data_IF_127546597235
#
_entry.id   IF_127546597235
#
_cell.length_a   1.000
_cell.length_b   1.000
_cell.length_c   1.000
_cell.angle_alpha   90.00
_cell.angle_beta   90.00
_cell.angle_gamma   90.00
#
_symmetry.space_group_name_H-M   'P 1'
#
loop_
_entity.id
_entity.type
_entity.pdbx_description
1 polymer ?
#
# COMPACT_ATOMS: atom_id res chain seq x y z
N UNK A 1 28.88 -6.92 -0.74
CA UNK A 1 28.07 -5.83 -1.54
C UNK A 1 26.25 -5.61 -0.93
N UNK A 2 25.69 -6.48 -0.94
CA UNK A 2 24.54 -6.29 -0.69
C UNK A 2 24.44 -6.19 1.05
N UNK A 3 25.26 -6.47 2.11
CA UNK A 3 25.50 -6.08 3.34
C UNK A 3 25.22 -4.09 3.31
N UNK A 4 26.46 -3.91 2.44
CA UNK A 4 27.06 -2.35 2.33
C UNK A 4 25.71 -1.48 1.50
N UNK A 5 25.40 -1.56 0.74
CA UNK A 5 23.97 -0.96 0.25
C UNK A 5 22.75 -1.05 1.89
N UNK A 6 22.63 -1.76 2.54
CA UNK A 6 21.56 -1.91 3.50
C UNK A 6 21.94 -0.78 4.41
N UNK A 7 23.55 -0.63 4.96
CA UNK A 7 23.83 0.45 5.44
C UNK A 7 23.57 2.35 5.12
N UNK A 8 23.79 1.95 3.97
CA UNK A 8 23.66 3.19 3.32
C UNK A 8 22.33 3.93 3.24
N UNK A 9 20.95 2.69 2.98
CA UNK A 9 19.56 3.14 3.59
C UNK A 9 19.87 3.37 4.87
N UNK A 10 19.70 2.15 5.63
CA UNK A 10 19.77 2.38 6.89
C UNK A 10 20.13 3.99 7.70
N UNK A 11 21.43 4.66 7.69
CA UNK A 11 22.26 5.69 7.83
C UNK A 11 21.94 6.88 6.60
N UNK A 12 21.65 6.89 5.26
CA UNK A 12 21.63 7.77 4.64
C UNK A 12 23.12 7.37 3.22
N UNK A 13 22.45 7.95 2.74
CA UNK A 13 23.40 7.64 0.95
C UNK A 13 24.58 8.31 1.04
N UNK A 14 25.65 7.30 0.84
CA UNK A 14 27.15 8.19 1.05
C UNK A 14 27.55 7.62 1.94
N UNK A 15 27.25 7.13 3.28
CA UNK A 15 28.07 6.78 4.57
C UNK A 15 28.47 5.92 4.37
N UNK A 16 28.39 4.92 3.70
CA UNK A 16 29.78 3.84 3.51
C UNK A 16 31.10 4.43 2.90
N UNK A 17 30.41 5.47 1.64
CA UNK A 17 31.94 6.47 0.50
C UNK A 17 32.55 7.12 1.58
N UNK A 18 31.73 7.58 2.80
CA UNK A 18 32.40 8.49 3.86
C UNK A 18 33.51 8.21 4.51
N UNK A 19 33.04 6.46 4.90
CA UNK A 19 33.88 5.81 5.48
C UNK A 19 34.93 4.57 5.03
N UNK A 20 34.92 5.05 3.97
CA UNK A 20 35.72 4.15 2.55
C UNK A 20 37.57 4.24 2.97
N UNK A 21 37.86 3.43 3.50
CA UNK A 21 39.60 3.30 4.06
C UNK A 21 39.90 3.30 5.15
N UNK A 22 38.46 3.49 5.95
CA UNK A 22 38.62 3.58 7.45
C UNK A 22 38.44 2.13 8.19
N UNK A 23 39.32 2.07 9.42
CA UNK A 23 38.91 0.61 9.89
C UNK A 23 37.20 0.25 10.57
N UNK A 24 37.23 -0.83 9.98
CA UNK A 24 35.76 -1.40 9.96
C UNK A 24 35.06 -1.00 11.59
N UNK A 25 36.32 -0.99 12.73
CA UNK A 25 35.63 -0.88 14.06
C UNK A 25 35.05 0.54 14.21
N UNK A 26 35.47 1.72 13.32
CA UNK A 26 34.87 3.17 13.57
C UNK A 26 34.11 2.95 12.99
N UNK A 27 33.74 2.34 12.00
CA UNK A 27 32.12 2.07 11.48
C UNK A 27 31.29 1.51 12.16
N UNK A 28 31.65 0.50 12.81
CA UNK A 28 30.79 -0.10 14.49
C UNK A 28 30.08 0.66 15.25
N UNK A 29 31.30 1.43 15.85
CA UNK A 29 31.05 2.60 16.87
C UNK A 29 30.30 3.49 16.53
N UNK A 30 30.32 4.04 15.73
CA UNK A 30 29.25 5.16 14.88
C UNK A 30 27.67 4.24 14.76
N UNK A 31 27.90 3.20 14.45
CA UNK A 31 26.97 2.42 13.82
C UNK A 31 25.85 1.95 15.27
N UNK A 32 26.95 1.72 16.44
CA UNK A 32 26.35 1.21 17.73
C UNK A 32 25.91 2.66 18.68
N UNK A 33 26.70 4.12 18.08
CA UNK A 33 26.28 5.29 18.32
C UNK A 33 24.64 5.86 18.50
N UNK A 34 23.94 5.31 17.57
CA UNK A 34 23.15 6.06 16.73
C UNK A 34 21.54 5.62 17.73
N UNK A 35 21.08 6.24 18.59
CA UNK A 35 20.23 5.81 19.59
C UNK A 35 18.45 5.46 19.08
N UNK A 36 18.29 6.21 17.98
CA UNK A 36 17.34 5.58 16.93
C UNK A 36 17.50 4.41 16.64
N UNK A 37 18.58 3.55 16.34
CA UNK A 37 18.39 2.40 16.48
C UNK A 37 19.14 1.48 17.21
N UNK A 38 19.39 1.90 18.69
CA UNK A 38 19.46 1.26 19.76
C UNK A 38 17.96 1.01 20.31
N UNK A 39 17.10 1.95 19.86
CA UNK A 39 15.69 2.00 20.59
C UNK A 39 15.12 0.67 19.47
N UNK A 40 15.11 0.63 18.27
CA UNK A 40 14.60 -0.09 17.61
C UNK A 40 15.53 -1.77 17.42
N UNK A 41 16.92 -1.67 17.74
CA UNK A 41 17.03 -3.48 17.80
C UNK A 41 17.35 -3.77 19.41
N UNK A 42 17.27 -3.10 20.54
CA UNK A 42 16.99 -3.70 21.61
C UNK A 42 15.81 -3.68 22.12
N UNK A 43 15.50 -5.11 22.75
CA UNK A 43 13.82 -5.14 23.33
C UNK A 43 14.27 -4.34 24.38
N UNK A 44 12.60 -3.48 24.62
CA UNK A 44 12.30 -2.68 25.72
C UNK A 44 11.73 -3.60 27.10
N UNK A 45 11.51 -4.79 26.70
CA UNK A 45 10.98 -5.84 27.57
C UNK A 45 12.01 -7.66 27.49
N UNK A 46 12.79 -7.62 28.49
CA UNK A 46 13.79 -8.82 28.49
C UNK A 46 13.22 -10.39 27.88
N UNK A 47 12.17 -10.51 27.68
CA UNK A 47 11.85 -12.00 27.44
C UNK A 47 11.49 -11.90 25.78
N UNK A 48 11.45 -10.89 25.41
CA UNK A 48 11.35 -10.84 23.58
C UNK A 48 12.59 -10.87 22.75
N UNK A 49 12.50 -11.57 21.53
CA UNK A 49 13.44 -11.03 20.94
C UNK A 49 14.13 -10.49 20.04
N UNK A 50 13.25 -9.35 19.84
CA UNK A 50 13.16 -8.19 19.01
C UNK A 50 11.97 -7.10 19.61
N UNK A 51 11.68 -6.29 19.19
CA UNK A 51 11.28 -5.02 19.26
C UNK A 51 10.29 -5.12 18.55
N UNK A 52 8.89 -4.96 19.04
CA UNK A 52 7.44 -4.76 18.91
C UNK A 52 7.01 -3.31 18.52
N UNK A 53 6.91 -2.87 17.91
CA UNK A 53 6.28 -2.10 17.30
C UNK A 53 4.95 -1.64 17.51
N UNK A 54 4.17 -1.30 18.32
CA UNK A 54 2.70 -1.01 18.94
C UNK A 54 2.68 0.17 18.75
N UNK A 55 1.25 -0.05 17.60
CA UNK A 55 0.46 1.25 16.75
C UNK A 55 -0.84 1.46 17.37
N UNK A 56 -1.99 1.81 18.52
CA UNK A 56 -2.85 2.44 18.99
C UNK A 56 -3.58 3.19 18.20
N UNK A 57 -4.58 3.31 17.68
CA UNK A 57 -5.49 3.95 17.02
C UNK A 57 -7.36 4.18 17.62
N UNK A 58 -7.26 4.26 18.61
CA UNK A 58 -8.65 4.74 19.18
C UNK A 58 -9.04 3.82 20.31
N UNK A 59 -10.31 4.36 21.05
CA UNK A 59 -10.76 3.30 21.73
C UNK A 59 -11.48 2.54 20.95
N UNK A 60 -11.47 0.63 21.52
CA UNK A 60 -12.47 -0.17 20.35
C UNK A 60 -13.64 -0.59 21.50
N UNK A 61 -14.77 0.13 20.83
CA UNK A 61 -16.03 -1.00 21.32
C UNK A 61 -16.56 -1.27 20.22
N UNK A 62 -16.78 -2.29 20.29
CA UNK A 62 -17.19 -3.26 19.01
C UNK A 62 -18.88 -2.67 18.24
N UNK A 63 -19.02 -2.74 17.74
CA UNK A 63 -20.73 -2.29 17.16
C UNK A 63 -21.04 -0.67 17.51
N UNK A 64 -20.09 -0.08 17.82
CA UNK A 64 -20.92 0.96 17.87
C UNK A 64 -20.77 2.07 16.24
N UNK A 65 -21.37 2.71 16.28
CA UNK A 65 -21.97 3.42 14.76
C UNK A 65 -20.83 3.91 14.07
N UNK A 66 -19.63 4.48 15.46
CA UNK A 66 -18.04 4.94 14.65
C UNK A 66 -17.48 3.62 13.59
N UNK A 67 -18.24 2.41 14.31
CA UNK A 67 -16.83 0.83 13.67
C UNK A 67 -17.45 0.71 12.58
N UNK A 68 -19.09 0.66 12.86
CA UNK A 68 -20.08 -0.16 11.70
C UNK A 68 -19.90 0.94 10.13
N UNK A 69 -19.27 2.34 10.86
CA UNK A 69 -19.71 3.10 9.69
C UNK A 69 -18.14 2.67 8.92
N UNK A 70 -17.27 2.71 9.86
CA UNK A 70 -15.93 2.46 9.37
C UNK A 70 -15.87 0.96 7.95
N UNK A 71 -16.77 0.07 8.00
CA UNK A 71 -17.43 -0.76 6.44
C UNK A 71 -18.16 -0.29 5.91
N UNK A 72 -18.86 0.64 5.86
CA UNK A 72 -19.91 1.00 4.91
C UNK A 72 -19.23 1.64 3.50
N UNK A 73 -19.75 1.57 2.74
CA UNK A 73 -19.40 2.67 1.39
C UNK A 73 -18.40 3.94 2.16
N UNK A 74 -17.64 4.71 1.59
CA UNK A 74 -17.18 6.28 1.72
C UNK A 74 -18.15 6.96 1.01
N UNK A 75 -19.27 6.75 0.20
CA UNK A 75 -20.31 7.66 -0.17
C UNK A 75 -21.46 7.76 0.27
N UNK A 76 -21.76 6.91 1.33
CA UNK A 76 -23.30 6.95 2.14
C UNK A 76 -22.67 7.32 3.24
N UNK A 77 -21.82 8.01 3.43
CA UNK A 77 -21.19 8.71 4.63
C UNK A 77 -20.96 9.96 4.77
N UNK A 78 -22.49 10.22 5.65
CA UNK A 78 -22.35 11.81 6.33
C UNK A 78 -21.49 12.88 5.80
N UNK A 79 -21.58 14.05 5.62
CA UNK A 79 -20.09 14.80 5.05
C UNK A 79 -18.96 14.59 6.71
N UNK A 80 -19.63 14.90 7.99
CA UNK A 80 -18.94 15.15 8.83
C UNK A 80 -18.32 14.42 8.88
N UNK A 81 -18.77 12.73 9.68
CA UNK A 81 -17.83 11.85 9.55
C UNK A 81 -17.14 11.36 8.55
N UNK A 82 -17.42 11.66 7.42
CA UNK A 82 -16.73 11.50 6.30
C UNK A 82 -15.11 12.32 6.50
N UNK A 83 -15.26 13.90 6.72
CA UNK A 83 -14.33 14.42 6.83
C UNK A 83 -13.68 14.37 8.59
N UNK A 84 -14.48 13.87 9.15
CA UNK A 84 -13.19 13.36 10.50
C UNK A 84 -12.83 12.08 10.50
N UNK A 85 -13.01 11.25 9.41
CA UNK A 85 -12.87 9.68 8.86
C UNK A 85 -10.91 10.04 8.26
N UNK A 86 -11.63 11.40 7.21
CA UNK A 86 -10.10 11.47 6.81
C UNK A 86 -9.08 11.71 7.59
N UNK A 87 -9.23 12.98 8.47
CA UNK A 87 -8.58 13.34 9.48
C UNK A 87 -7.66 12.41 10.24
N UNK A 88 -8.42 11.59 10.99
CA UNK A 88 -8.26 10.19 11.19
C UNK A 88 -7.32 9.25 10.60
N UNK A 89 -7.50 8.99 9.08
CA UNK A 89 -6.59 8.14 8.23
C UNK A 89 -5.34 8.93 8.15
N UNK A 90 -5.28 10.39 7.83
CA UNK A 90 -4.24 11.08 8.04
C UNK A 90 -3.17 10.82 9.33
N UNK A 91 -4.20 11.25 10.02
CA UNK A 91 -3.40 10.76 11.52
C UNK A 91 -2.90 9.61 12.02
N UNK A 92 -3.47 8.80 11.23
CA UNK A 92 -2.92 6.97 10.97
C UNK A 92 -1.81 6.42 11.07
N UNK A 93 -2.06 7.01 9.26
CA UNK A 93 -0.84 7.27 8.28
C UNK A 93 0.24 7.85 8.58
N UNK A 94 0.00 8.74 9.18
CA UNK A 94 1.52 9.69 10.12
C UNK A 94 2.46 8.56 11.24
N UNK A 95 1.10 8.09 12.01
CA UNK A 95 1.82 6.72 12.69
C UNK A 95 2.68 5.54 12.02
N UNK A 96 2.06 5.01 11.03
CA UNK A 96 2.53 4.20 10.91
C UNK A 96 4.00 4.03 9.53
N UNK A 97 4.15 5.51 9.13
CA UNK A 97 5.13 5.87 8.01
C UNK A 97 6.28 5.64 8.31
N UNK A 98 6.61 5.54 9.63
CA UNK A 98 7.75 5.72 9.89
C UNK A 98 8.41 4.35 9.75
N UNK A 99 7.57 3.26 10.01
CA UNK A 99 7.90 1.88 10.12
C UNK A 99 7.68 0.97 9.02
N UNK A 100 6.67 1.78 7.92
CA UNK A 100 6.09 0.58 7.01
C UNK A 100 6.84 1.17 5.98
N UNK A 101 6.71 2.34 5.33
CA UNK A 101 7.31 2.97 4.20
C UNK A 101 8.26 3.70 3.97
N UNK A 102 9.14 4.03 2.65
CA UNK A 102 10.01 4.68 2.75
C UNK A 102 10.01 6.35 3.54
N UNK A 103 10.90 6.51 3.97
CA UNK A 103 10.60 8.37 4.20
C UNK A 103 11.86 9.18 3.72
N UNK A 104 11.45 10.25 3.32
CA UNK A 104 12.01 11.47 2.94
C UNK A 104 12.65 11.52 1.48
N UNK A 105 13.18 11.98 0.96
CA UNK A 105 13.51 12.39 -0.50
C UNK A 105 14.90 11.24 -0.44
N UNK A 106 15.41 10.78 -2.17
CA UNK A 106 16.54 9.95 -2.39
C UNK A 106 17.47 10.20 -1.38
N UNK A 107 17.25 9.20 -0.83
CA UNK A 107 18.74 9.36 0.36
C UNK A 107 19.12 9.94 1.94
N UNK A 108 18.20 10.01 1.95
CA UNK A 108 17.75 9.92 3.73
C UNK A 108 18.17 8.69 4.90
N UNK A 109 18.05 8.21 5.79
CA UNK A 109 18.05 7.59 6.19
C UNK A 109 16.59 6.90 6.87
N UNK A 110 16.96 5.63 6.72
CA UNK A 110 15.68 4.90 6.53
C UNK A 110 15.42 3.75 7.94
N UNK A 111 13.63 3.97 8.81
CA UNK A 111 13.52 2.96 9.65
C UNK A 111 13.23 1.49 9.64
N UNK A 112 12.56 1.58 8.30
CA UNK A 112 11.57 0.37 7.92
C UNK A 112 12.92 -0.81 7.41
N UNK A 113 13.01 -0.78 7.01
CA UNK A 113 14.40 -1.82 6.54
C UNK A 113 15.00 -2.93 7.78
N UNK A 114 14.69 -1.92 9.24
CA UNK A 114 14.80 -3.10 10.52
C UNK A 114 13.73 -2.98 11.60
N UNK A 115 13.08 -2.78 11.24
CA UNK A 115 11.55 -3.15 11.62
C UNK A 115 11.43 -4.22 11.39
N UNK A 116 10.90 -5.57 12.72
CA UNK A 116 10.73 -6.95 12.16
C UNK A 116 9.36 -6.90 12.43
N UNK A 117 8.75 -5.98 13.49
CA UNK A 117 7.07 -6.28 13.87
C UNK A 117 6.14 -5.08 14.09
N UNK A 118 5.40 -4.89 12.93
CA UNK A 118 4.47 -3.68 14.03
C UNK A 118 2.74 -4.51 13.88
N UNK A 119 2.42 -4.09 15.21
CA UNK A 119 1.28 -4.51 15.78
C UNK A 119 0.03 -2.94 15.85
N UNK A 120 -0.62 -3.10 14.53
CA UNK A 120 -1.76 -2.57 14.38
C UNK A 120 -2.76 -2.89 15.64
N UNK A 121 -3.70 -1.85 15.95
CA UNK A 121 -4.71 -1.68 16.95
C UNK A 121 -5.47 -0.65 16.28
N UNK A 122 -6.98 -0.99 16.26
CA UNK A 122 -7.77 0.13 16.18
C UNK A 122 -9.27 -0.42 16.26
N UNK A 123 -10.28 0.25 15.76
CA UNK A 123 -11.70 0.03 15.68
C UNK A 123 -12.04 -0.51 14.90
N UNK A 124 -11.49 -1.59 14.30
CA UNK A 124 -11.86 -2.62 12.97
C UNK A 124 -12.92 -3.34 13.57
N UNK A 125 -14.25 -3.30 13.31
CA UNK A 125 -15.30 -3.92 13.69
C UNK A 125 -15.23 -5.62 13.11
N UNK A 126 -14.82 -5.37 11.78
CA UNK A 126 -13.99 -7.04 11.25
C UNK A 126 -13.59 -7.79 12.03
N UNK A 127 -12.97 -7.75 12.69
CA UNK A 127 -11.49 -7.97 13.63
C UNK A 127 -12.14 -7.96 15.16
N UNK A 128 -13.56 -8.10 15.55
CA UNK A 128 -14.17 -8.07 16.81
C UNK A 128 -13.89 -9.02 17.37
N UNK A 129 -14.17 -10.30 16.70
CA UNK A 129 -14.63 -11.79 16.58
C UNK A 129 -12.82 -12.40 17.26
N UNK A 130 -11.79 -11.28 17.12
CA UNK A 130 -10.68 -12.07 17.46
C UNK A 130 -9.67 -12.31 15.89
N UNK A 131 -10.28 -11.71 14.99
CA UNK A 131 -9.50 -12.65 13.90
C UNK A 131 -7.86 -11.23 13.80
N UNK A 132 -7.13 -12.09 13.27
CA UNK A 132 -6.26 -11.50 13.24
C UNK A 132 -5.91 -11.15 11.52
N UNK A 133 -5.13 -10.02 10.71
CA UNK A 133 -4.87 -9.88 9.40
C UNK A 133 -3.09 -9.59 9.72
N UNK A 134 -3.14 -10.22 8.76
CA UNK A 134 -1.01 -10.04 8.97
C UNK A 134 -0.73 -10.11 7.54
N UNK A 135 -0.49 -9.02 6.79
CA UNK A 135 0.58 -8.72 5.67
C UNK A 135 1.68 -9.08 5.29
N UNK A 136 1.98 -9.98 4.56
CA UNK A 136 2.99 -10.11 4.62
C UNK A 136 4.06 -9.95 3.29
N UNK A 137 5.26 -9.85 3.83
CA UNK A 137 6.30 -9.38 2.86
C UNK A 137 6.14 -10.52 1.45
N UNK A 138 6.13 -9.53 0.32
CA UNK A 138 5.57 -10.19 -1.40
C UNK A 138 6.76 -11.48 -1.46
N UNK A 139 6.65 -12.54 -1.99
CA UNK A 139 7.30 -13.75 -2.13
C UNK A 139 8.59 -13.36 -3.10
N UNK A 140 8.56 -12.43 -3.52
CA UNK A 140 9.66 -12.06 -3.96
C UNK A 140 10.15 -10.43 -3.87
N UNK A 141 10.15 -10.35 -2.25
CA UNK A 141 11.01 -9.18 -1.53
C UNK A 141 12.44 -9.65 -1.45
N UNK A 142 13.34 -8.52 -2.34
CA UNK A 142 14.51 -8.71 -2.68
C UNK A 142 15.21 -9.16 -1.11
N UNK A 143 14.99 -8.93 0.10
CA UNK A 143 15.40 -9.27 1.50
C UNK A 143 14.63 -10.46 1.93
N UNK A 144 16.19 -11.45 1.79
CA UNK A 144 16.14 -12.84 2.19
C UNK A 144 15.03 -13.17 3.50
N UNK A 145 15.62 -12.10 4.61
CA UNK A 145 14.69 -12.19 5.92
C UNK A 145 13.74 -11.69 5.60
N UNK A 146 13.12 -11.42 5.00
CA UNK A 146 11.98 -10.84 5.09
C UNK A 146 10.53 -12.07 4.23
N UNK A 147 11.35 -12.65 3.38
CA UNK A 147 10.87 -14.06 3.17
C UNK A 147 11.03 -15.05 3.95
N UNK A 148 12.07 -15.34 4.99
CA UNK A 148 11.88 -16.01 5.88
C UNK A 148 10.98 -16.10 6.87
N UNK A 149 10.47 -14.71 6.87
CA UNK A 149 9.34 -14.32 7.93
C UNK A 149 8.34 -14.70 7.36
N UNK A 150 7.97 -14.26 6.03
CA UNK A 150 6.58 -14.67 5.47
C UNK A 150 6.37 -16.38 5.51
N UNK A 151 7.56 -17.32 5.33
CA UNK A 151 7.89 -18.32 4.85
C UNK A 151 6.82 -19.24 6.28
N UNK A 152 7.51 -18.73 7.75
CA UNK A 152 7.37 -18.95 8.67
C UNK A 152 5.70 -18.81 9.12
N UNK A 153 5.21 -17.24 8.86
CA UNK A 153 3.81 -16.99 9.23
C UNK A 153 3.26 -17.83 8.16
N UNK A 154 3.34 -18.06 6.86
CA UNK A 154 2.32 -18.97 6.34
C UNK A 154 1.98 -20.06 6.44
N UNK A 155 3.11 -21.14 7.64
CA UNK A 155 2.71 -22.56 7.70
C UNK A 155 1.84 -22.15 9.27
N UNK A 156 1.91 -21.13 9.70
CA UNK A 156 0.88 -20.87 11.34
C UNK A 156 -0.57 -20.33 11.19
N UNK A 157 -0.55 -19.75 9.64
CA UNK A 157 -2.21 -18.87 9.61
C UNK A 157 -3.20 -19.83 9.43
N UNK A 158 -4.23 -19.42 10.08
CA UNK A 158 -5.37 -20.47 9.48
C UNK A 158 -6.15 -20.20 8.25
N UNK A 159 -5.97 -19.42 7.35
CA UNK A 159 -6.43 -19.01 6.08
C UNK A 159 -5.45 -17.96 5.39
N UNK A 160 -5.40 -18.42 4.41
CA UNK A 160 -4.26 -17.78 3.20
C UNK A 160 -5.15 -16.95 2.12
N UNK A 161 -4.58 -15.94 2.10
CA UNK A 161 -4.86 -15.25 1.18
C UNK A 161 -4.05 -14.49 0.06
N UNK A 162 -4.27 -15.13 -1.03
CA UNK A 162 -3.06 -14.72 -2.19
C UNK A 162 -4.03 -13.59 -3.06
N UNK A 163 -3.66 -12.29 -2.72
CA UNK A 163 -3.95 -11.12 -3.72
C UNK A 163 -3.52 -10.53 -4.88
N UNK A 164 -4.04 -10.45 -6.15
CA UNK A 164 -3.23 -10.29 -6.79
C UNK A 164 -4.66 -9.30 -7.92
N UNK A 165 -3.64 -8.53 -8.75
CA UNK A 165 -4.94 -7.93 -9.97
C UNK A 165 -5.77 -8.63 -10.69
N UNK A 166 -6.61 -8.37 -11.37
CA UNK A 166 -7.82 -9.59 -12.42
C UNK A 166 -6.90 -9.95 -13.51
N UNK A 167 -6.38 -9.05 -14.33
CA UNK A 167 -5.04 -9.13 -15.66
C UNK A 167 -4.56 -10.16 -15.18
N UNK A 168 -3.37 -10.23 -14.09
CA UNK A 168 -2.64 -11.17 -13.75
C UNK A 168 -3.05 -12.52 -12.79
N UNK A 169 -4.37 -12.68 -13.16
CA UNK A 169 -4.88 -13.23 -12.49
C UNK A 169 -5.25 -14.41 -13.92
N UNK A 170 -6.00 -13.48 -14.71
CA UNK A 170 -6.39 -14.17 -16.19
C UNK A 170 -4.98 -14.46 -17.04
N UNK A 171 -3.70 -13.56 -16.85
CA UNK A 171 -2.70 -14.09 -17.37
C UNK A 171 -1.83 -15.57 -17.00
N UNK A 172 -2.35 -16.48 -17.94
CA UNK A 172 -1.59 -17.75 -17.16
C UNK A 172 -0.08 -18.19 -16.75
N UNK A 173 0.64 -17.46 -17.24
CA UNK A 173 2.17 -16.77 -17.07
C UNK A 173 1.99 -16.46 -15.79
N UNK A 174 1.47 -15.53 -15.20
CA UNK A 174 1.09 -15.20 -13.94
C UNK A 174 0.63 -15.85 -12.90
N UNK A 175 -0.24 -16.39 -13.32
CA UNK A 175 -0.94 -17.44 -12.42
C UNK A 175 -0.28 -18.63 -12.33
N UNK A 176 0.42 -19.57 -13.24
CA UNK A 176 1.31 -20.11 -13.04
C UNK A 176 2.50 -20.16 -12.00
N UNK A 177 2.87 -18.78 -12.08
CA UNK A 177 3.79 -18.00 -11.40
C UNK A 177 3.74 -17.81 -9.63
N UNK A 178 2.46 -17.37 -9.69
CA UNK A 178 1.99 -17.19 -8.68
C UNK A 178 1.28 -18.15 -7.48
N UNK A 179 0.78 -19.45 -8.69
CA UNK A 179 0.23 -20.77 -7.81
C UNK A 179 1.20 -21.84 -8.62
N UNK A 180 2.54 -21.82 -8.96
CA UNK A 180 3.67 -22.59 -9.28
C UNK A 180 3.33 -24.20 -8.82
N UNK A 181 3.77 -24.92 -9.13
CA UNK A 181 4.22 -26.28 -8.52
C UNK A 181 4.75 -26.10 -6.96
N UNK A 182 6.17 -24.92 -6.87
CA UNK A 182 6.55 -25.18 -6.20
C UNK A 182 5.54 -24.28 -5.00
N UNK A 183 4.93 -23.82 -5.02
CA UNK A 183 4.11 -23.44 -3.89
C UNK A 183 2.91 -24.19 -3.88
N UNK A 184 2.18 -24.68 -4.95
CA UNK A 184 1.25 -25.71 -4.45
C UNK A 184 1.80 -26.79 -3.50
N UNK A 185 3.15 -27.21 -3.86
CA UNK A 185 4.20 -28.31 -3.41
C UNK A 185 4.02 -28.17 -2.01
N UNK A 186 4.71 -26.85 -1.35
CA UNK A 186 4.96 -26.18 -0.15
C UNK A 186 3.80 -26.14 0.43
N UNK A 187 2.63 -25.57 -0.01
CA UNK A 187 1.47 -25.52 0.85
C UNK A 187 0.38 -27.03 1.12
N UNK A 188 1.32 -28.22 0.11
CA UNK A 188 0.85 -29.60 0.01
C UNK A 188 1.57 -29.83 1.56
N UNK A 189 3.07 -29.95 1.21
CA UNK A 189 3.94 -30.05 2.50
C UNK A 189 3.62 -29.59 4.04
N UNK A 190 2.75 -28.39 3.74
CA UNK A 190 2.86 -27.84 5.00
C UNK A 190 1.51 -27.72 5.81
N UNK A 191 0.53 -28.80 4.82
CA UNK A 191 -0.48 -28.91 5.24
C UNK A 191 -1.64 -28.16 4.80
N UNK A 192 -1.57 -26.71 4.26
CA UNK A 192 -2.20 -25.82 4.12
C UNK A 192 -2.90 -25.08 2.72
N UNK A 193 -2.65 -26.49 1.71
CA UNK A 193 -3.31 -26.53 0.82
C UNK A 193 -4.70 -26.68 0.54
N UNK A 194 -5.59 -26.50 1.50
CA UNK A 194 -7.19 -26.44 1.81
C UNK A 194 -7.78 -25.32 2.01
N UNK A 195 -6.55 -24.35 2.50
CA UNK A 195 -6.80 -23.34 3.04
C UNK A 195 -6.23 -22.00 2.69
N UNK A 196 -6.39 -22.10 1.43
CA UNK A 196 -5.63 -21.25 0.51
C UNK A 196 -6.66 -20.62 -0.10
N UNK A 197 -7.07 -19.27 -0.17
CA UNK A 197 -8.19 -18.39 -0.93
C UNK A 197 -6.86 -16.88 -2.04
N UNK A 198 -7.72 -17.80 -3.14
CA UNK A 198 -7.74 -16.70 -4.45
C UNK A 198 -7.96 -15.18 -4.53
N UNK A 199 -7.66 -14.12 -4.08
CA UNK A 199 -8.77 -12.70 -4.86
C UNK A 199 -8.01 -12.13 -5.70
N UNK A 200 -8.96 -11.99 -6.29
CA UNK A 200 -8.89 -10.96 -7.77
C UNK A 200 -9.31 -9.79 -7.30
N UNK A 201 -8.20 -8.89 -7.24
CA UNK A 201 -8.68 -6.89 -6.81
C UNK A 201 -8.74 -6.59 -8.05
N UNK A 202 -8.75 -4.92 -8.39
CA UNK A 202 -8.83 -4.13 -9.10
C UNK A 202 -9.90 -4.97 -10.55
N UNK A 203 -10.94 -5.19 -10.23
CA UNK A 203 -11.72 -6.22 -11.20
C UNK A 203 -12.49 -5.06 -11.69
N UNK A 204 -12.67 -3.64 -11.24
CA UNK A 204 -13.02 -2.10 -12.25
C UNK A 204 -12.36 -2.21 -13.53
N UNK A 205 -11.10 -2.50 -13.46
CA UNK A 205 -10.04 -2.54 -14.67
C UNK A 205 -10.31 -3.46 -15.33
N UNK A 206 -11.06 -4.14 -15.70
CA UNK A 206 -11.35 -5.17 -17.38
C UNK A 206 -11.42 -4.48 -18.68
N UNK A 207 -10.64 -4.77 -19.43
CA UNK A 207 -11.04 -4.22 -20.48
C UNK A 207 -12.14 -5.22 -21.19
N UNK A 208 -13.44 -4.00 -21.60
CA UNK A 208 -14.56 -4.32 -22.21
C UNK A 208 -14.45 -5.49 -23.67
N UNK A 209 -13.21 -4.77 -24.72
CA UNK A 209 -12.53 -5.74 -25.35
C UNK A 209 -12.25 -7.36 -25.35
N UNK A 210 -11.56 -7.21 -24.59
CA UNK A 210 -11.21 -8.84 -23.96
C UNK A 210 -12.37 -9.68 -22.77
N UNK A 211 -12.83 -9.04 -22.51
CA UNK A 211 -14.29 -9.73 -21.80
C UNK A 211 -15.11 -10.49 -23.62
N UNK A 212 -15.25 -9.56 -23.79
CA UNK A 212 -16.38 -9.70 -25.00
C UNK A 212 -15.76 -10.93 -26.35
N UNK A 213 -14.29 -11.16 -25.83
CA UNK A 213 -13.86 -11.39 -26.97
C UNK A 213 -13.59 -13.09 -26.67
N UNK A 214 -13.07 -13.10 -25.09
CA UNK A 214 -13.10 -14.37 -24.29
C UNK A 214 -14.32 -14.65 -23.76
N UNK A 215 -15.31 -14.18 -24.06
CA UNK A 215 -16.46 -14.71 -23.74
C UNK A 215 -17.63 -14.53 -24.81
N UNK A 216 -17.25 -14.72 -25.90
CA UNK A 216 -17.97 -14.45 -27.31
C UNK A 216 -19.06 -15.51 -26.79
N UNK A 217 -18.34 -16.37 -26.49
CA UNK A 217 -19.46 -18.14 -26.71
C UNK A 217 -21.07 -17.42 -25.81
N UNK A 218 -20.52 -17.20 -24.41
CA UNK A 218 -21.82 -16.14 -23.54
C UNK A 218 -22.43 -14.99 -24.09
N UNK A 219 -21.65 -14.63 -24.93
CA UNK A 219 -22.03 -13.37 -25.43
C UNK A 219 -23.21 -13.55 -26.39
N UNK A 220 -23.55 -14.97 -27.35
CA UNK A 220 -24.08 -15.53 -28.55
C UNK A 220 -24.83 -16.08 -27.83
N UNK A 221 -25.41 -16.44 -26.84
CA UNK A 221 -25.93 -17.02 -26.10
C UNK A 221 -27.25 -16.30 -25.30
N UNK A 222 -26.96 -14.87 -25.27
CA UNK A 222 -28.00 -14.28 -24.52
C UNK A 222 -28.36 -13.19 -25.60
N UNK A 223 -29.53 -13.25 -26.05
CA UNK A 223 -29.80 -12.17 -26.96
C UNK A 223 -29.90 -11.21 -26.31
N UNK A 224 -29.61 -10.11 -27.21
CA UNK A 224 -29.89 -8.89 -26.50
C UNK A 224 -28.47 -7.68 -26.08
N UNK A 225 -27.81 -8.76 -25.50
CA UNK A 225 -26.77 -8.55 -24.68
C UNK A 225 -25.32 -8.18 -25.59
N UNK A 226 -24.86 -8.22 -27.11
CA UNK A 226 -24.06 -7.40 -27.81
C UNK A 226 -24.45 -5.93 -28.18
N UNK A 227 -25.77 -5.74 -28.36
CA UNK A 227 -26.46 -4.53 -28.52
C UNK A 227 -26.35 -3.27 -27.12
N UNK A 228 -26.29 -4.05 -26.21
CA UNK A 228 -26.41 -3.21 -25.09
C UNK A 228 -25.06 -2.89 -24.81
N UNK A 229 -24.19 -3.81 -24.85
CA UNK A 229 -22.59 -3.66 -24.59
C UNK A 229 -22.18 -2.63 -25.57
N UNK A 230 -22.56 -3.05 -26.72
CA UNK A 230 -22.10 -1.84 -28.29
C UNK A 230 -22.53 -0.29 -27.82
N UNK A 231 -24.05 0.00 -27.13
CA UNK A 231 -24.28 1.00 -26.99
C UNK A 231 -24.07 1.56 -25.46
N UNK A 232 -23.55 0.74 -24.77
CA UNK A 232 -23.04 1.22 -23.40
C UNK A 232 -21.81 1.77 -23.59
N UNK A 233 -20.82 0.71 -24.51
CA UNK A 233 -19.48 1.14 -24.75
C UNK A 233 -18.73 2.61 -26.15
N UNK A 234 -20.12 2.84 -26.86
CA UNK A 234 -20.77 4.23 -27.45
C UNK A 234 -20.84 4.95 -25.76
N UNK A 235 -21.49 4.73 -25.17
CA UNK A 235 -21.84 5.73 -24.26
C UNK A 235 -20.48 6.25 -23.34
N UNK A 236 -19.76 5.14 -23.29
CA UNK A 236 -18.55 5.28 -22.61
C UNK A 236 -17.72 6.15 -23.15
N UNK A 237 -16.94 6.22 -24.18
CA UNK A 237 -16.29 6.84 -25.14
C UNK A 237 -16.99 8.29 -24.89
N UNK A 238 -18.76 8.27 -25.42
CA UNK A 238 -18.92 9.84 -25.36
C UNK A 238 -18.88 10.73 -23.73
N UNK A 239 -18.70 10.16 -23.04
CA UNK A 239 -18.19 10.44 -21.31
C UNK A 239 -17.94 10.45 -21.20
N UNK A 240 -16.18 9.86 -21.91
CA UNK A 240 -14.69 10.44 -21.88
C UNK A 240 -14.51 11.11 -22.23
N UNK A 241 -14.87 11.57 -23.87
CA UNK A 241 -14.66 12.79 -24.17
C UNK A 241 -15.34 14.21 -23.78
N UNK A 242 -16.17 14.02 -23.61
CA UNK A 242 -16.89 15.04 -22.09
C UNK A 242 -15.86 15.38 -21.18
N UNK A 243 -15.93 14.21 -20.47
CA UNK A 243 -14.45 14.39 -18.99
C UNK A 243 -13.21 15.17 -19.92
N UNK A 244 -12.77 14.76 -20.64
CA UNK A 244 -11.25 15.45 -21.72
C UNK A 244 -11.84 17.03 -22.09
N UNK A 245 -12.90 17.85 -22.37
CA UNK A 245 -13.35 18.74 -22.48
C UNK A 245 -13.44 19.43 -21.44
N UNK A 246 -13.54 19.15 -20.26
CA UNK A 246 -14.07 19.78 -19.00
C UNK A 246 -12.97 19.81 -18.35
N UNK A 247 -11.70 19.18 -18.57
CA UNK A 247 -10.80 18.84 -17.99
C UNK A 247 -10.12 20.20 -18.93
N UNK A 248 -10.01 20.13 -19.90
CA UNK A 248 -9.07 21.03 -20.48
C UNK A 248 -9.85 22.38 -20.32
N UNK A 249 -11.05 22.91 -20.17
CA UNK A 249 -11.78 24.17 -20.09
C UNK A 249 -11.39 24.56 -18.25
N UNK A 250 -10.72 23.59 -17.13
CA UNK A 250 -10.60 23.56 -15.78
C UNK A 250 -9.45 23.85 -15.81
N UNK A 251 -8.37 23.70 -16.68
CA UNK A 251 -7.05 24.02 -16.82
C UNK A 251 -6.97 25.34 -17.72
N UNK A 252 -7.76 26.03 -18.52
CA UNK A 252 -7.70 27.02 -18.90
C UNK A 252 -7.97 28.32 -18.07
N UNK A 253 -9.23 27.51 -16.96
CA UNK A 253 -9.68 28.49 -16.51
C UNK A 253 -8.75 28.51 -14.98
N UNK A 254 -7.79 27.50 -14.87
CA UNK A 254 -7.10 27.98 -13.21
C UNK A 254 -6.18 28.94 -14.15
N UNK A 255 -5.60 28.96 -15.42
CA UNK A 255 -4.51 29.80 -15.87
C UNK A 255 -4.91 30.97 -15.47
N UNK A 256 -6.19 31.61 -16.15
CA UNK A 256 -6.65 32.77 -16.01
C UNK A 256 -6.82 33.03 -14.71
N UNK A 257 -6.92 32.63 -13.74
CA UNK A 257 -7.13 32.96 -12.05
C UNK A 257 -5.55 33.00 -11.73
N UNK A 258 -4.80 32.22 -12.05
CA UNK A 258 -3.20 32.71 -11.55
C UNK A 258 -2.84 33.84 -12.23
N UNK A 259 -2.83 34.29 -13.63
CA UNK A 259 -2.66 35.37 -13.91
C UNK A 259 -3.07 36.64 -13.21
N UNK A 260 -4.30 36.03 -13.09
CA UNK A 260 -4.72 37.47 -12.07
C UNK A 260 -4.71 38.10 -11.15
N UNK A 261 -4.14 36.84 -10.35
CA UNK A 261 -3.52 36.54 -8.87
C UNK A 261 -2.00 37.30 -8.95
N UNK A 262 -1.42 37.27 -10.46
CA UNK A 262 0.15 37.44 -10.09
C UNK A 262 -0.25 38.90 -10.88
N UNK A 263 -0.98 38.95 -11.63
CA UNK A 263 -1.32 41.02 -11.69
C UNK A 263 -1.56 41.59 -10.86
N UNK A 264 -2.37 41.48 -9.46
CA UNK A 264 -2.83 41.72 -8.62
C UNK A 264 -1.68 42.16 -7.74
N UNK A 265 -1.14 40.98 -7.11
CA UNK A 265 0.37 40.91 -6.53
C UNK A 265 1.61 42.02 -7.39
N UNK A 266 1.80 42.14 -8.28
CA UNK A 266 2.20 43.19 -9.09
C UNK A 266 1.47 44.59 -8.80
N UNK A 267 0.53 44.83 -9.05
CA UNK A 267 -0.18 45.90 -8.60
C UNK A 267 0.02 46.40 -6.91
N UNK A 268 -0.36 45.23 -6.11
CA UNK A 268 -0.32 45.29 -4.89
C UNK A 268 1.55 45.88 -4.12
N UNK A 269 2.79 45.25 -5.15
CA UNK A 269 3.78 45.31 -4.71
C UNK A 269 4.36 47.12 -5.47
N UNK A 270 3.79 47.25 -6.10
CA UNK A 270 4.05 48.89 -7.69
C UNK A 270 3.73 50.07 -6.01
N UNK A 271 2.09 49.84 -5.94
CA UNK A 271 1.57 51.18 -4.67
C UNK A 271 2.35 50.98 -3.81
N UNK A 272 2.69 49.71 -3.26
CA UNK A 272 4.00 49.67 -1.89
C UNK A 272 5.18 50.81 -2.08
N UNK A 273 5.43 50.64 -3.54
CA UNK A 273 7.10 51.27 -3.33
C UNK A 273 7.10 53.03 -4.05
N UNK A 274 5.93 52.98 -3.98
CA UNK A 274 5.61 55.24 -4.39
C UNK A 274 5.13 55.05 -2.44
#
# INVERSE_FOLDING_TARGET
MAAWAKIDQVYGRGTVIKHRGKKSQNLYDLLAGDLRLKNLLCPQKSNQPHTIIHVCAGKVIPGSDESRALLGPVHTMHVRLRRRKGKWAKSFHNKIKSHVYHQGSEGGPQTWPLVRKVILQGPWACLSTGACLVDLPGVRDANVARSKVSENYIKNCNKIWVVAPIKRAVDDGTAKELLGEQFKRRLLMDGQYGNVSFICTQTDDCEVTEIIRDHADVAKNVKGRWEKISHLSQKIREMEKRIGHQKEKEEDYKADVYQKEEEEIFRHAYYKFE
#
